data_IF_454921154035
#
_entry.id   IF_454921154035
#
_cell.length_a   1.000
_cell.length_b   1.000
_cell.length_c   1.000
_cell.angle_alpha   90.00
_cell.angle_beta   90.00
_cell.angle_gamma   90.00
#
_symmetry.space_group_name_H-M   'P 1'
#
loop_
_entity.id
_entity.type
_entity.pdbx_description
1 polymer ?
#
# COMPACT_ATOMS: atom_id res chain seq x y z
N UNK A 1 -16.75 12.34 10.89
CA UNK A 1 -16.99 11.35 9.47
C UNK A 1 -17.57 9.82 9.57
N UNK A 2 -18.30 10.18 8.78
CA UNK A 2 -19.00 8.97 8.33
C UNK A 2 -18.09 7.90 7.79
N UNK A 3 -17.96 6.60 8.29
CA UNK A 3 -17.27 5.33 7.16
C UNK A 3 -17.76 4.43 6.42
N UNK A 4 -17.31 5.03 5.11
CA UNK A 4 -18.02 4.43 3.88
C UNK A 4 -17.09 3.47 3.15
N UNK A 5 -17.27 2.42 2.36
CA UNK A 5 -16.96 1.51 2.14
C UNK A 5 -17.64 1.22 0.40
N UNK A 6 -16.11 0.88 -0.33
CA UNK A 6 -16.89 0.23 -2.20
C UNK A 6 -15.73 -0.61 -2.12
N UNK A 7 -16.66 -1.29 -2.81
CA UNK A 7 -16.31 -2.66 -3.19
C UNK A 7 -14.74 -2.73 -4.08
N UNK A 8 -13.68 -3.67 -3.71
CA UNK A 8 -12.45 -3.48 -4.46
C UNK A 8 -12.87 -3.51 -6.44
N UNK A 9 -12.10 -2.60 -6.96
CA UNK A 9 -12.11 -2.52 -8.28
C UNK A 9 -11.10 -3.51 -9.02
N UNK A 10 -11.28 -4.33 -9.65
CA UNK A 10 -10.09 -5.30 -10.60
C UNK A 10 -9.06 -4.18 -11.25
N UNK A 11 -9.77 -3.18 -11.78
CA UNK A 11 -8.96 -2.11 -13.39
C UNK A 11 -8.97 -0.84 -12.38
N UNK A 12 -7.70 -0.29 -12.61
CA UNK A 12 -7.40 1.16 -12.09
C UNK A 12 -7.54 2.10 -12.96
N UNK A 13 -7.16 1.77 -14.65
CA UNK A 13 -6.70 2.01 -15.91
C UNK A 13 -7.70 2.14 -16.40
N UNK A 14 -7.98 3.52 -17.07
CA UNK A 14 -8.94 3.13 -18.77
C UNK A 14 -8.90 3.94 -19.61
N UNK A 15 -7.82 3.67 -21.08
CA UNK A 15 -7.61 4.52 -21.81
C UNK A 15 -6.19 5.26 -21.44
N UNK A 16 -6.66 6.66 -21.12
CA UNK A 16 -5.28 7.29 -20.74
C UNK A 16 -5.47 8.02 -19.38
N UNK A 17 -6.33 7.53 -18.78
CA UNK A 17 -6.71 7.32 -17.38
C UNK A 17 -5.83 6.99 -15.95
N UNK A 18 -5.27 7.30 -14.91
CA UNK A 18 -4.89 5.92 -14.31
C UNK A 18 -5.64 6.71 -12.40
N UNK A 19 -6.09 5.76 -12.18
CA UNK A 19 -6.36 5.98 -10.78
C UNK A 19 -5.82 5.78 -9.73
N UNK A 20 -5.58 6.47 -8.50
CA UNK A 20 -4.45 6.03 -7.27
C UNK A 20 -5.48 6.66 -5.91
N UNK A 21 -4.82 5.96 -5.03
CA UNK A 21 -5.68 6.20 -3.58
C UNK A 21 -6.98 5.90 -3.53
N UNK A 22 -7.77 7.06 -2.54
CA UNK A 22 -9.02 6.87 -2.19
C UNK A 22 -10.17 6.57 -3.37
N UNK A 23 -9.70 7.29 -4.76
CA UNK A 23 -10.29 7.26 -5.65
C UNK A 23 -10.44 6.09 -6.54
N UNK A 24 -9.41 5.09 -6.29
CA UNK A 24 -9.84 3.31 -6.46
C UNK A 24 -9.69 2.34 -5.92
N UNK A 25 -9.42 2.88 -4.45
CA UNK A 25 -8.91 2.13 -3.47
C UNK A 25 -9.22 2.95 -1.87
N UNK A 26 -10.96 3.23 -1.65
CA UNK A 26 -10.89 4.07 -0.39
C UNK A 26 -11.19 3.06 0.80
N UNK A 27 -9.98 3.17 1.66
CA UNK A 27 -9.99 2.63 2.57
C UNK A 27 -10.41 2.22 4.37
N UNK A 28 -10.96 1.89 5.23
CA UNK A 28 -11.20 2.13 6.20
C UNK A 28 -9.77 2.76 6.87
N UNK A 29 -10.53 3.32 8.41
CA UNK A 29 -9.19 3.75 9.01
C UNK A 29 -8.90 2.79 9.89
N UNK A 30 -9.52 1.80 9.87
CA UNK A 30 -8.57 0.86 10.58
C UNK A 30 -7.04 -0.24 10.01
N UNK A 31 -7.25 0.29 8.82
CA UNK A 31 -6.38 -0.10 8.08
C UNK A 31 -5.06 0.77 8.58
N UNK A 32 -5.36 1.97 9.13
CA UNK A 32 -4.16 2.82 9.25
C UNK A 32 -3.19 3.37 8.52
N UNK A 33 -3.24 2.74 6.94
CA UNK A 33 -2.09 3.00 6.14
C UNK A 33 -2.37 3.54 4.93
N UNK A 34 -4.09 3.97 4.96
CA UNK A 34 -4.81 4.27 3.56
C UNK A 34 -3.58 5.36 2.80
N UNK A 35 -3.34 6.28 3.38
CA UNK A 35 -2.24 7.79 2.57
C UNK A 35 -0.84 7.04 2.37
N UNK A 36 -0.18 5.98 2.92
CA UNK A 36 0.94 5.21 2.66
C UNK A 36 0.57 4.37 1.25
N UNK A 37 -0.23 3.39 0.76
CA UNK A 37 -0.43 3.11 0.00
C UNK A 37 -1.23 3.89 -1.02
N UNK A 38 -1.47 5.74 -0.85
CA UNK A 38 -1.64 6.31 -2.00
C UNK A 38 -0.27 7.09 -2.32
N UNK A 39 0.63 7.08 -1.13
CA UNK A 39 2.20 7.78 -1.85
C UNK A 39 3.12 6.74 -2.62
N UNK A 40 2.93 4.73 -2.46
CA UNK A 40 3.03 4.31 -3.18
C UNK A 40 2.37 3.78 -4.57
N UNK A 41 1.46 4.00 -4.83
CA UNK A 41 0.97 4.00 -5.72
C UNK A 41 1.49 5.34 -6.90
N UNK A 42 1.69 6.39 -6.38
CA UNK A 42 2.30 7.42 -6.88
C UNK A 42 3.83 7.57 -7.34
N UNK A 43 4.35 6.64 -6.61
CA UNK A 43 5.96 6.11 -7.03
C UNK A 43 5.92 5.02 -8.41
N UNK A 44 4.61 3.97 -8.02
CA UNK A 44 4.80 2.71 -8.50
C UNK A 44 4.39 3.22 -10.65
N UNK A 45 3.29 3.84 -10.34
CA UNK A 45 2.68 4.53 -11.85
C UNK A 45 3.91 5.53 -12.39
N UNK A 46 4.76 6.51 -11.18
CA UNK A 46 5.64 7.29 -12.22
C UNK A 46 6.88 6.16 -12.69
N UNK A 47 7.78 5.35 -11.58
CA UNK A 47 8.70 4.37 -12.28
C UNK A 47 7.83 3.55 -13.60
N UNK A 48 6.63 3.13 -13.53
CA UNK A 48 5.92 2.32 -14.78
C UNK A 48 6.13 3.32 -16.13
N UNK A 49 5.80 4.72 -15.99
CA UNK A 49 5.94 5.70 -17.13
C UNK A 49 7.07 6.31 -17.12
N UNK A 50 8.17 6.24 -15.99
CA UNK A 50 9.67 6.43 -16.61
C UNK A 50 10.03 6.32 -17.61
N UNK A 51 11.05 7.24 -18.37
CA UNK A 51 11.65 7.15 -19.63
C UNK A 51 10.76 6.85 -20.65
N UNK A 52 9.46 6.88 -20.67
CA UNK A 52 8.37 6.89 -21.57
C UNK A 52 8.10 8.01 -22.40
N UNK A 53 7.74 7.54 -24.44
CA UNK A 53 6.86 8.67 -24.62
C UNK A 53 5.56 8.65 -24.40
N UNK A 54 5.00 10.06 -23.87
CA UNK A 54 3.79 10.07 -23.16
C UNK A 54 2.93 10.22 -24.55
N UNK A 55 3.32 10.24 -26.00
CA UNK A 55 2.64 10.17 -27.01
C UNK A 55 2.35 9.06 -27.79
N UNK A 56 3.35 8.00 -26.86
CA UNK A 56 2.85 6.49 -27.74
C UNK A 56 1.99 5.92 -26.35
N UNK A 57 0.46 5.70 -27.47
CA UNK A 57 -0.46 5.07 -26.73
C UNK A 57 -0.37 3.20 -26.38
N UNK A 58 0.70 3.13 -27.39
CA UNK A 58 0.58 1.55 -27.31
C UNK A 58 1.71 0.98 -25.68
N UNK A 59 2.64 2.08 -25.49
CA UNK A 59 3.57 1.96 -24.43
C UNK A 59 2.84 2.88 -23.28
N UNK A 60 1.66 3.70 -23.39
CA UNK A 60 0.99 3.92 -22.04
C UNK A 60 0.42 2.93 -21.41
N UNK A 61 -0.19 2.15 -22.51
CA UNK A 61 -1.25 1.59 -22.23
C UNK A 61 -0.46 -0.21 -21.24
N UNK A 62 1.17 -0.46 -21.96
CA UNK A 62 1.69 -1.42 -21.07
C UNK A 62 1.91 -0.77 -19.45
N UNK A 63 2.79 0.16 -20.06
CA UNK A 63 3.36 1.25 -18.54
C UNK A 63 1.94 0.79 -17.15
N UNK A 64 0.45 0.90 -17.76
CA UNK A 64 -0.34 0.90 -16.57
C UNK A 64 -0.52 -0.40 -16.52
N UNK A 65 -0.46 -1.86 -17.43
CA UNK A 65 -0.84 -2.59 -17.21
C UNK A 65 -0.01 -2.88 -16.12
N UNK A 66 1.27 -2.79 -16.45
CA UNK A 66 2.65 -2.84 -15.16
C UNK A 66 2.01 -2.33 -14.06
N UNK A 67 1.61 -0.87 -13.33
CA UNK A 67 1.20 -0.82 -12.47
C UNK A 67 0.25 -1.39 -12.06
N UNK A 68 -1.10 -1.79 -12.72
CA UNK A 68 -2.05 -2.56 -12.20
C UNK A 68 -1.56 -3.89 -11.82
N UNK A 69 -0.75 -3.92 -12.37
CA UNK A 69 0.07 -5.95 -11.99
C UNK A 69 0.79 -5.73 -10.64
N UNK A 70 1.53 -4.70 -10.50
CA UNK A 70 2.26 -4.46 -8.86
C UNK A 70 1.17 -3.98 -8.28
N UNK A 71 0.23 -3.56 -8.46
CA UNK A 71 -0.90 -2.51 -7.06
C UNK A 71 -2.15 -3.29 -6.28
N UNK A 72 -2.70 -3.42 -7.75
CA UNK A 72 -4.39 -4.16 -7.42
C UNK A 72 -4.47 -5.07 -6.76
N UNK A 73 -4.09 -6.40 -6.70
CA UNK A 73 -4.02 -7.31 -6.03
C UNK A 73 -3.39 -6.84 -4.46
N UNK A 74 -2.42 -6.25 -4.52
CA UNK A 74 -1.72 -6.29 -2.77
C UNK A 74 -2.87 -5.04 -2.27
N UNK A 75 -2.93 -4.14 -2.84
CA UNK A 75 -3.93 -3.19 -2.06
C UNK A 75 -5.04 -3.68 -2.19
N UNK A 76 -5.76 -4.48 -2.77
CA UNK A 76 -6.84 -4.56 -2.39
C UNK A 76 -7.25 -5.71 -1.37
N UNK A 77 -6.49 -6.16 -1.17
CA UNK A 77 -5.80 -7.49 0.02
C UNK A 77 -5.98 -6.48 1.49
N UNK A 78 -5.13 -5.45 1.50
CA UNK A 78 -4.98 -4.75 2.88
C UNK A 78 -6.88 -3.72 2.82
N UNK A 79 -6.95 -3.62 1.86
CA UNK A 79 -8.64 -3.02 1.98
C UNK A 79 -9.46 -3.80 2.51
N UNK A 80 -9.57 -4.93 2.25
CA UNK A 80 -10.22 -6.03 2.58
C UNK A 80 -10.24 -6.57 3.88
N UNK A 81 -8.64 -6.75 4.02
CA UNK A 81 -8.31 -6.90 5.63
C UNK A 81 -8.74 -5.47 6.55
N UNK A 82 -8.82 -4.53 6.23
CA UNK A 82 -9.19 -3.64 7.24
C UNK A 82 -10.90 -3.81 6.97
N UNK A 83 -11.51 -3.75 6.14
CA UNK A 83 -12.75 -4.32 6.53
C UNK A 83 -13.24 -5.38 7.38
N UNK A 84 -12.71 -6.84 7.10
CA UNK A 84 -12.65 -7.14 7.99
C UNK A 84 -12.48 -7.30 9.26
N UNK A 85 -11.30 -6.44 9.74
CA UNK A 85 -10.63 -6.03 11.19
C UNK A 85 -12.07 -4.84 11.25
N UNK A 86 -12.32 -4.49 10.69
CA UNK A 86 -13.81 -2.86 11.31
C UNK A 86 -14.45 -4.05 11.72
N UNK A 87 -14.91 -5.20 11.13
CA UNK A 87 -16.22 -6.09 11.77
C UNK A 87 -15.94 -6.52 12.49
N UNK A 88 -15.22 -7.35 12.52
CA UNK A 88 -14.22 -8.18 13.73
C UNK A 88 -14.06 -7.56 15.69
N UNK A 89 -13.78 -6.04 15.21
CA UNK A 89 -13.63 -4.73 16.17
C UNK A 89 -15.04 -4.62 17.03
N UNK A 90 -16.03 -4.15 16.29
CA UNK A 90 -16.98 -3.39 16.36
C UNK A 90 -18.82 -4.30 15.90
N UNK A 91 -18.62 -5.21 15.46
CA UNK A 91 -20.14 -6.26 15.31
C UNK A 91 -19.63 -7.55 15.79
N UNK A 92 -18.74 -7.85 16.74
CA UNK A 92 -18.44 -9.25 17.72
C UNK A 92 -19.66 -9.06 19.03
N UNK A 93 -20.26 -9.93 19.07
CA UNK A 93 -21.00 -10.11 20.27
C UNK A 93 -20.12 -10.12 21.44
N UNK A 94 -20.80 -9.55 22.61
CA UNK A 94 -20.12 -9.47 24.12
C UNK A 94 -19.59 -10.59 24.73
N UNK A 95 -20.41 -11.87 24.44
CA UNK A 95 -19.04 -13.30 25.18
C UNK A 95 -18.06 -13.61 24.18
N UNK A 96 -17.80 -12.79 22.71
CA UNK A 96 -17.12 -13.33 21.76
C UNK A 96 -15.79 -12.16 21.73
N UNK A 97 -16.38 -11.16 22.36
CA UNK A 97 -15.27 -9.97 22.41
C UNK A 97 -14.24 -9.95 23.38
N UNK A 98 -15.18 -10.46 24.76
CA UNK A 98 -14.49 -11.00 26.31
C UNK A 98 -13.37 -11.88 25.89
N UNK A 99 -14.12 -12.95 25.34
CA UNK A 99 -12.60 -14.16 24.84
C UNK A 99 -11.75 -13.64 24.27
N UNK A 100 -11.94 -13.12 22.80
CA UNK A 100 -10.70 -12.72 22.13
C UNK A 100 -10.10 -11.39 23.35
N UNK A 101 -10.35 -10.50 23.92
CA UNK A 101 -9.95 -9.79 24.38
C UNK A 101 -9.14 -10.39 25.55
N UNK A 102 -9.55 -11.34 26.45
CA UNK A 102 -8.50 -12.33 27.63
C UNK A 102 -7.44 -12.97 26.44
N UNK A 103 -7.84 -13.90 25.38
CA UNK A 103 -6.87 -14.44 24.43
C UNK A 103 -5.89 -13.11 24.17
N UNK A 104 -5.94 -11.81 23.53
CA UNK A 104 -5.01 -10.99 22.99
C UNK A 104 -4.58 -10.37 24.36
N UNK A 105 -5.19 -10.21 25.45
CA UNK A 105 -4.46 -9.50 26.51
C UNK A 105 -3.35 -10.63 27.45
N UNK A 106 -3.70 -11.99 27.51
CA UNK A 106 -2.56 -13.03 27.79
C UNK A 106 -2.39 -13.28 27.05
N UNK A 107 -1.89 -13.76 25.73
CA UNK A 107 -1.44 -14.31 25.03
C UNK A 107 -0.35 -13.35 23.55
N UNK A 108 0.47 -14.35 23.78
CA UNK A 108 1.12 -13.74 22.51
C UNK A 108 1.26 -14.12 20.97
N UNK A 109 -0.53 -14.13 20.61
CA UNK A 109 -0.89 -14.84 19.71
C UNK A 109 -0.68 -13.71 18.70
N UNK A 110 -1.84 -12.66 18.94
CA UNK A 110 -1.65 -10.59 18.10
C UNK A 110 -0.23 -10.77 17.68
N UNK A 111 0.45 -10.89 18.59
CA UNK A 111 2.73 -10.53 17.99
C UNK A 111 2.80 -11.46 17.23
N UNK A 112 2.33 -13.02 17.50
CA UNK A 112 2.98 -14.10 16.29
C UNK A 112 2.27 -14.15 15.16
N UNK A 113 1.05 -13.72 15.37
CA UNK A 113 0.04 -13.18 13.61
C UNK A 113 0.66 -11.77 13.05
N UNK A 114 0.81 -10.49 13.55
CA UNK A 114 1.44 -9.62 13.01
C UNK A 114 2.53 -10.14 12.51
N UNK A 115 3.76 -10.51 13.14
CA UNK A 115 4.74 -10.73 12.90
C UNK A 115 5.30 -12.21 11.58
N UNK A 116 4.55 -12.99 11.14
CA UNK A 116 4.75 -14.11 10.60
C UNK A 116 4.66 -13.94 9.29
N UNK A 117 3.65 -13.24 9.21
CA UNK A 117 3.35 -13.11 7.46
C UNK A 117 3.28 -11.77 7.29
N UNK A 118 2.67 -10.66 7.95
CA UNK A 118 2.87 -9.16 7.75
C UNK A 118 4.12 -8.33 7.43
N UNK A 119 4.94 -8.62 8.61
CA UNK A 119 6.29 -7.93 8.57
C UNK A 119 7.36 -8.16 7.35
N UNK A 120 7.50 -9.89 7.64
CA UNK A 120 8.38 -10.16 6.41
C UNK A 120 7.62 -10.00 5.10
N UNK A 121 6.54 -10.15 4.88
CA UNK A 121 6.26 -9.93 3.14
C UNK A 121 6.11 -8.43 2.75
N UNK A 122 6.11 -7.45 3.79
CA UNK A 122 6.21 -5.88 3.93
C UNK A 122 7.68 -5.74 3.79
N UNK A 123 8.44 -5.96 4.03
CA UNK A 123 10.18 -6.00 4.80
C UNK A 123 10.80 -6.46 3.57
N UNK A 124 10.62 -7.53 2.70
CA UNK A 124 11.01 -8.22 1.59
C UNK A 124 10.44 -7.22 0.39
N UNK A 125 9.10 -6.98 0.66
CA UNK A 125 9.00 -5.82 -0.69
C UNK A 125 9.38 -4.95 -0.53
N UNK A 126 9.91 -3.89 0.43
CA UNK A 126 10.34 -2.55 0.54
C UNK A 126 12.08 -2.96 0.45
N UNK A 127 13.03 -3.80 0.75
CA UNK A 127 14.04 -4.43 0.71
C UNK A 127 13.78 -4.46 -1.14
N UNK A 128 13.10 -5.39 -1.67
CA UNK A 128 13.16 -5.45 -3.12
C UNK A 128 13.69 -4.04 -3.96
N UNK A 129 12.88 -2.61 -3.31
CA UNK A 129 13.11 -1.39 -3.85
C UNK A 129 14.56 -0.90 -3.94
N UNK A 130 15.26 -1.12 -4.41
CA UNK A 130 16.67 -0.35 -4.42
C UNK A 130 16.86 1.09 -4.59
N UNK A 131 15.60 1.51 -5.58
CA UNK A 131 15.76 3.42 -5.58
C UNK A 131 14.95 3.53 -3.77
N UNK A 132 14.63 3.02 -3.29
CA UNK A 132 14.53 3.55 -2.32
C UNK A 132 15.95 3.32 -0.55
N UNK A 133 16.95 2.66 -1.33
CA UNK A 133 17.87 2.48 -0.13
C UNK A 133 18.55 3.63 -0.56
N UNK A 134 18.36 4.01 0.40
CA UNK A 134 19.92 5.46 0.91
C UNK A 134 21.24 5.00 1.15
N UNK A 135 21.71 4.95 0.46
CA UNK A 135 23.60 4.61 -0.01
C UNK A 135 23.87 5.65 0.99
N UNK A 136 24.08 5.55 2.52
CA UNK A 136 25.20 6.08 2.84
C UNK A 136 26.07 7.18 2.55
N UNK A 137 27.03 6.63 1.25
CA UNK A 137 27.79 7.42 1.11
C UNK A 137 26.93 8.51 0.03
N UNK A 138 25.98 8.38 -0.52
CA UNK A 138 25.34 9.64 -1.52
C UNK A 138 24.67 10.73 -0.80
N UNK A 139 24.64 10.56 0.45
CA UNK A 139 23.91 11.54 1.21
C UNK A 139 24.98 12.48 1.62
N UNK A 140 26.06 12.37 1.25
CA UNK A 140 27.27 13.84 1.84
C UNK A 140 27.11 14.60 1.26
N UNK A 141 26.61 16.00 1.85
CA UNK A 141 26.74 17.21 0.75
C UNK A 141 28.27 17.47 -0.27
N UNK A 142 27.15 17.45 -1.13
CA UNK A 142 28.56 17.82 -2.33
C UNK A 142 29.08 19.25 -1.66
N UNK A 143 30.26 19.30 -1.46
CA UNK A 143 31.02 20.31 -1.03
C UNK A 143 30.98 21.30 -2.41
N UNK A 144 30.90 22.35 -1.86
CA UNK A 144 31.12 23.65 -2.47
C UNK A 144 32.39 24.06 -2.75
N UNK A 145 33.08 22.89 -4.05
CA UNK A 145 34.74 23.63 -4.20
C UNK A 145 33.82 25.03 -4.90
N UNK A 146 34.71 25.88 -4.72
CA UNK A 146 35.30 26.90 -5.71
C UNK A 146 34.79 27.29 -7.10
N UNK A 147 33.86 28.66 -6.93
CA UNK A 147 34.13 29.61 -7.99
C UNK A 147 34.76 30.74 -7.16
N UNK A 148 35.87 30.55 -8.21
CA UNK A 148 37.07 31.88 -8.48
C UNK A 148 36.30 33.59 -8.33
#
# INVERSE_FOLDING_TARGET
>A
WEIYNRPSLAHWTKGRMAGLGDAVHPVSPYAAYGMGMAIEDGYFLARALGGRDLADRAGIAEAFARYESERVAYVTHQVEFARKLGNQFHQAPAPVAWLRDMIFDNTKLLQRLITKDYLKDAEVMSMSLVELHTDPASSAPKSSAGVA
#
